data_IF_279341152950
#
_entry.id   IF_279341152950
#
_cell.length_a   1.000
_cell.length_b   1.000
_cell.length_c   1.000
_cell.angle_alpha   90.00
_cell.angle_beta   90.00
_cell.angle_gamma   90.00
#
_symmetry.space_group_name_H-M   'P 1'
#
loop_
_entity.id
_entity.type
_entity.pdbx_description
1 polymer ?
#
# COMPACT_ATOMS: atom_id res chain seq x y z
N UNK A 1 -9.87 -0.22 -11.79
CA UNK A 1 -8.22 -0.29 -11.60
C UNK A 1 -7.68 -0.30 -10.18
N UNK A 2 -8.58 0.33 -9.25
CA UNK A 2 -8.14 -0.33 -7.59
C UNK A 2 -8.18 -1.25 -7.22
N UNK A 3 -9.33 -1.77 -7.41
CA UNK A 3 -9.76 -3.34 -6.93
C UNK A 3 -8.70 -4.24 -7.85
N UNK A 4 -8.20 -4.36 -8.94
CA UNK A 4 -7.57 -5.38 -9.40
C UNK A 4 -6.09 -5.20 -8.95
N UNK A 5 -5.98 -3.93 -8.52
CA UNK A 5 -4.36 -3.32 -8.08
C UNK A 5 -4.42 -4.19 -6.31
N UNK A 6 -5.08 -3.77 -5.72
CA UNK A 6 -5.22 -4.40 -3.84
C UNK A 6 -5.47 -5.86 -4.70
N UNK A 7 -5.48 -6.72 -5.23
CA UNK A 7 -6.23 -8.00 -5.48
C UNK A 7 -4.80 -8.32 -5.85
N UNK A 8 -3.85 -8.14 -6.73
CA UNK A 8 -2.32 -8.29 -7.21
C UNK A 8 -1.45 -7.96 -6.10
N UNK A 9 -1.53 -6.58 -5.33
CA UNK A 9 -0.69 -6.63 -4.11
C UNK A 9 -1.11 -7.68 -2.99
N UNK A 10 -1.85 -8.45 -3.08
CA UNK A 10 -2.51 -8.73 -1.98
C UNK A 10 -2.36 -10.47 -2.19
N UNK A 11 -2.40 -11.03 -3.66
CA UNK A 11 -1.57 -11.73 -3.77
C UNK A 11 -0.29 -12.01 -4.01
N UNK A 12 0.51 -10.98 -4.38
CA UNK A 12 2.43 -10.61 -4.80
C UNK A 12 2.76 -10.74 -3.48
N UNK A 13 2.40 -10.20 -2.35
CA UNK A 13 3.36 -9.44 -1.21
C UNK A 13 3.33 -10.75 -0.24
N UNK A 14 2.53 -11.61 0.16
CA UNK A 14 3.25 -12.84 0.80
C UNK A 14 4.05 -14.52 -0.62
N UNK A 15 3.88 -13.74 -1.81
CA UNK A 15 4.43 -14.60 -2.80
C UNK A 15 5.81 -13.89 -3.20
N UNK A 16 5.93 -12.52 -3.20
CA UNK A 16 7.70 -11.97 -3.23
C UNK A 16 8.03 -11.52 -1.90
N UNK A 17 7.15 -10.37 -1.55
CA UNK A 17 7.86 -9.73 -0.09
C UNK A 17 8.31 -10.58 1.33
N UNK A 18 7.47 -11.43 1.54
CA UNK A 18 7.32 -12.73 1.92
C UNK A 18 8.94 -13.60 1.84
N UNK A 19 8.77 -13.86 0.87
CA UNK A 19 10.08 -14.48 0.57
C UNK A 19 11.77 -13.69 0.67
N UNK A 20 11.31 -12.27 1.21
CA UNK A 20 12.34 -11.49 1.30
C UNK A 20 12.48 -11.55 2.94
N UNK A 21 11.77 -11.66 3.84
CA UNK A 21 11.33 -11.91 4.96
C UNK A 21 11.68 -13.39 5.42
N UNK A 22 11.54 -14.43 5.05
CA UNK A 22 11.70 -15.98 5.66
C UNK A 22 12.22 -16.34 4.57
N UNK A 23 12.99 -17.23 5.14
CA UNK A 23 13.64 -18.50 4.45
C UNK A 23 12.85 -19.06 3.17
N UNK A 24 13.53 -19.07 2.22
CA UNK A 24 12.81 -19.87 0.90
C UNK A 24 12.38 -21.19 1.56
N UNK A 25 12.86 -22.05 1.88
CA UNK A 25 12.26 -23.15 2.64
C UNK A 25 10.88 -23.55 3.04
N UNK A 26 10.14 -21.87 3.47
CA UNK A 26 8.85 -22.15 3.46
C UNK A 26 8.20 -22.04 2.36
N UNK A 27 8.72 -22.00 1.42
CA UNK A 27 7.99 -21.73 0.00
C UNK A 27 7.86 -22.73 -0.87
N UNK A 28 7.09 -23.22 -1.67
CA UNK A 28 6.63 -23.77 -2.54
C UNK A 28 7.29 -23.50 -3.93
N UNK A 29 8.32 -24.55 -3.97
CA UNK A 29 9.64 -24.65 -5.13
C UNK A 29 9.18 -23.74 -6.30
N UNK A 30 7.87 -23.76 -6.70
CA UNK A 30 7.48 -23.04 -8.11
C UNK A 30 7.70 -21.44 -8.05
N UNK A 31 7.24 -21.02 -6.49
CA UNK A 31 7.04 -19.73 -5.82
C UNK A 31 8.89 -18.66 -5.81
N UNK A 32 9.63 -20.10 -5.70
CA UNK A 32 11.37 -19.47 -5.48
C UNK A 32 11.69 -19.50 -6.73
N UNK A 33 11.75 -20.52 -7.77
CA UNK A 33 12.00 -20.52 -9.14
C UNK A 33 11.66 -19.62 -9.65
N UNK A 34 10.34 -18.52 -10.41
CA UNK A 34 10.09 -17.70 -10.31
C UNK A 34 10.41 -16.52 -9.47
N UNK A 35 10.54 -16.25 -8.56
CA UNK A 35 11.80 -15.38 -7.98
C UNK A 35 13.10 -15.25 -8.43
N UNK A 36 13.92 -16.44 -8.35
CA UNK A 36 15.23 -16.64 -8.85
C UNK A 36 15.18 -16.44 -10.26
N UNK A 37 13.78 -16.75 -10.93
CA UNK A 37 13.81 -15.83 -13.07
C UNK A 37 13.83 -14.71 -12.65
N UNK A 38 13.15 -13.94 -11.95
CA UNK A 38 12.66 -12.61 -11.87
C UNK A 38 13.89 -11.17 -11.31
N UNK A 39 14.22 -12.17 -10.58
CA UNK A 39 15.83 -11.94 -9.73
C UNK A 39 16.84 -11.71 -10.85
N UNK A 40 16.52 -12.63 -12.05
CA UNK A 40 18.17 -13.05 -12.59
C UNK A 40 17.78 -12.51 -14.13
N UNK A 41 16.00 -11.75 -14.24
CA UNK A 41 15.86 -11.10 -15.64
C UNK A 41 16.12 -9.67 -15.38
N UNK A 42 15.43 -9.06 -13.90
CA UNK A 42 15.56 -8.00 -13.60
C UNK A 42 16.39 -7.40 -12.98
N UNK A 43 17.78 -8.34 -12.54
CA UNK A 43 19.32 -7.82 -11.92
C UNK A 43 18.64 -6.89 -10.67
N UNK A 44 17.26 -7.32 -10.02
CA UNK A 44 17.27 -6.36 -8.71
C UNK A 44 18.26 -6.84 -7.91
N UNK A 45 19.04 -6.06 -7.32
CA UNK A 45 20.23 -5.33 -6.20
C UNK A 45 19.18 -5.61 -4.63
N UNK A 46 18.45 -5.24 -4.72
CA UNK A 46 17.72 -5.42 -3.43
C UNK A 46 16.95 -6.32 -3.33
N UNK A 47 16.83 -7.55 -4.06
CA UNK A 47 16.29 -8.88 -3.91
C UNK A 47 17.55 -9.68 -3.71
N UNK A 48 18.08 -9.40 -4.30
CA UNK A 48 19.74 -10.18 -4.40
C UNK A 48 20.83 -9.58 -2.92
N UNK A 49 20.71 -8.76 -2.57
CA UNK A 49 21.16 -8.11 -1.44
C UNK A 49 20.67 -8.28 -0.18
N UNK A 50 19.12 -8.26 -0.31
CA UNK A 50 18.87 -8.04 0.50
C UNK A 50 19.35 -6.91 1.89
N UNK A 51 19.44 -5.78 1.28
CA UNK A 51 19.98 -5.07 2.31
C UNK A 51 18.90 -4.72 3.76
N UNK A 52 19.50 -4.36 5.18
CA UNK A 52 18.89 -4.15 6.44
C UNK A 52 17.68 -3.46 5.99
N UNK A 53 18.16 -2.38 5.49
CA UNK A 53 16.83 -1.07 5.22
C UNK A 53 15.35 -2.08 4.49
N UNK A 54 15.69 -2.49 3.16
CA UNK A 54 14.64 -3.52 2.28
C UNK A 54 13.81 -3.89 2.80
N UNK A 55 14.78 -5.28 3.64
CA UNK A 55 14.02 -6.21 5.01
C UNK A 55 13.08 -5.54 5.60
N UNK A 56 13.04 -4.46 6.46
CA UNK A 56 12.49 -3.38 6.91
C UNK A 56 11.21 -3.50 6.56
N UNK A 57 11.46 -2.54 5.19
CA UNK A 57 10.48 -2.12 4.32
C UNK A 57 9.43 -3.41 4.38
N UNK A 58 9.78 -4.50 4.01
CA UNK A 58 8.91 -5.14 3.30
C UNK A 58 8.55 -5.54 4.34
N UNK A 59 8.88 -6.18 6.00
CA UNK A 59 8.13 -6.25 7.47
C UNK A 59 7.67 -5.39 7.40
N UNK A 60 7.22 -4.31 7.03
CA UNK A 60 6.38 -2.76 7.02
C UNK A 60 5.39 -2.99 6.21
N UNK A 61 5.64 -3.68 4.82
CA UNK A 61 4.90 -3.68 3.97
C UNK A 61 3.95 -4.99 4.12
N UNK A 62 4.64 -5.80 4.77
CA UNK A 62 3.71 -7.35 5.21
C UNK A 62 2.58 -7.15 6.63
N UNK A 63 3.31 -6.63 7.16
CA UNK A 63 2.41 -6.35 8.43
C UNK A 63 1.53 -5.20 8.59
N UNK A 64 1.75 -4.30 7.69
CA UNK A 64 0.49 -3.12 7.88
C UNK A 64 0.08 -3.20 6.18
N UNK A 65 0.70 -3.09 5.28
CA UNK A 65 0.00 -2.79 4.04
C UNK A 65 -0.64 -3.72 3.69
N UNK A 66 0.17 -5.14 3.70
CA UNK A 66 -0.94 -6.32 3.40
C UNK A 66 -2.45 -6.55 4.25
N UNK A 67 -2.18 -6.39 5.49
CA UNK A 67 -3.50 -5.78 6.15
C UNK A 67 -4.56 -4.81 5.69
N UNK A 68 -3.76 -3.69 5.13
CA UNK A 68 -4.30 -2.76 5.09
C UNK A 68 -5.12 -2.94 3.75
N UNK A 69 -4.63 -3.37 2.62
CA UNK A 69 -5.12 -3.97 1.32
C UNK A 69 -5.94 -4.30 1.71
N UNK A 70 -5.85 -5.41 2.05
CA UNK A 70 -8.05 -6.57 2.53
C UNK A 70 -8.41 -5.81 3.06
N UNK A 71 -8.34 -4.73 4.31
CA UNK A 71 -9.30 -3.93 4.32
C UNK A 71 -10.01 -3.11 3.40
N UNK A 72 -9.09 -2.10 2.29
CA UNK A 72 -9.82 -1.75 1.34
C UNK A 72 -10.43 -2.65 0.08
N UNK A 73 -9.81 -3.85 0.05
CA UNK A 73 -10.74 -4.53 -0.87
C UNK A 73 -11.93 -4.91 -0.40
N UNK A 74 -12.08 -5.14 0.82
CA UNK A 74 -13.17 -5.46 1.55
C UNK A 74 -14.56 -4.16 1.48
N UNK A 75 -13.67 -3.17 1.81
CA UNK A 75 -14.37 -2.26 1.66
C UNK A 75 -15.42 -1.41 0.28
N UNK A 76 -14.08 -2.04 -0.76
CA UNK A 76 -14.94 -2.08 -2.42
C UNK A 76 -15.73 -2.77 -2.48
N UNK A 77 -15.59 -4.20 -2.22
CA UNK A 77 -16.46 -5.34 -2.58
C UNK A 77 -17.37 -5.16 -1.88
N UNK A 78 -17.92 -4.85 -0.33
CA UNK A 78 -18.94 -4.24 0.39
C UNK A 78 -19.92 -3.32 0.21
N UNK A 79 -19.08 -1.95 -0.49
CA UNK A 79 -19.68 -0.90 -0.65
C UNK A 79 -19.81 -0.16 0.42
N UNK A 80 -20.37 0.95 0.10
CA UNK A 80 -20.98 2.35 1.33
C UNK A 80 -20.07 2.67 2.53
N UNK A 81 -18.80 2.45 3.17
CA UNK A 81 -17.94 2.24 4.22
C UNK A 81 -17.63 3.70 3.66
N UNK A 82 -17.54 4.73 5.09
CA UNK A 82 -17.06 6.02 5.09
C UNK A 82 -15.42 6.10 5.34
N UNK A 83 -14.88 5.38 6.02
CA UNK A 83 -13.69 4.99 6.07
C UNK A 83 -12.50 4.64 4.76
N UNK A 84 -13.44 4.19 3.90
CA UNK A 84 -12.33 3.61 2.60
C UNK A 84 -11.72 4.48 2.20
N UNK A 85 -12.26 6.12 1.83
CA UNK A 85 -11.48 7.01 1.26
C UNK A 85 -10.21 6.91 2.15
N UNK A 86 -10.15 7.19 3.54
CA UNK A 86 -9.59 7.69 4.60
C UNK A 86 -8.23 6.62 4.41
N UNK A 87 -8.52 5.32 4.59
CA UNK A 87 -7.76 3.82 4.68
C UNK A 87 -7.21 3.65 2.96
N UNK A 88 -8.05 4.09 2.15
CA UNK A 88 -7.30 4.14 0.70
C UNK A 88 -6.18 5.41 0.47
N UNK A 89 -6.26 6.31 1.40
CA UNK A 89 -5.29 7.14 1.51
C UNK A 89 -3.95 7.01 2.66
N UNK A 90 -4.35 6.65 3.69
CA UNK A 90 -3.28 5.83 4.35
C UNK A 90 -2.16 4.96 3.67
N UNK A 91 -3.35 4.00 2.84
CA UNK A 91 -2.48 2.77 2.46
C UNK A 91 -1.33 3.75 1.07
N UNK A 92 -2.48 4.62 0.00
CA UNK A 92 -1.42 5.73 -0.77
C UNK A 92 -0.16 6.11 -0.31
N UNK A 93 -0.08 6.89 0.96
CA UNK A 93 0.93 7.57 1.01
C UNK A 93 1.82 6.64 1.50
N UNK A 94 1.73 5.45 2.30
CA UNK A 94 2.51 4.50 2.54
C UNK A 94 3.11 3.84 1.82
N UNK A 95 2.41 3.40 0.43
CA UNK A 95 3.26 3.28 -0.64
C UNK A 95 4.18 4.15 -1.66
N UNK A 96 3.62 4.99 -1.49
CA UNK A 96 4.42 6.21 -1.86
C UNK A 96 5.59 6.66 -1.06
N UNK A 97 5.72 6.77 0.18
CA UNK A 97 6.83 6.75 0.78
C UNK A 97 7.93 5.35 0.55
N UNK A 98 7.72 4.45 0.48
CA UNK A 98 8.58 2.77 0.58
C UNK A 98 8.87 2.98 -0.83
N UNK A 99 8.39 3.40 -1.80
CA UNK A 99 8.58 3.80 -3.28
C UNK A 99 9.50 4.93 -3.83
N UNK A 100 9.41 6.08 -2.94
CA UNK A 100 10.51 7.18 -2.64
C UNK A 100 11.48 7.19 -2.09
N UNK A 101 11.68 5.94 -0.86
CA UNK A 101 12.64 5.64 0.28
C UNK A 101 14.02 4.28 -1.40
N UNK A 102 12.90 3.45 -1.91
CA UNK A 102 13.68 2.83 -2.96
C UNK A 102 14.31 3.35 -4.09
N UNK A 103 13.69 4.41 -4.89
CA UNK A 103 14.08 5.19 -5.67
C UNK A 103 15.44 5.91 -5.42
N UNK A 104 15.40 6.53 -4.37
CA UNK A 104 16.01 7.19 -3.74
C UNK A 104 17.80 6.38 -3.24
N UNK A 105 17.12 5.55 -2.71
CA UNK A 105 18.69 4.30 -2.79
C UNK A 105 19.19 4.28 -4.21
N UNK A 106 18.01 3.81 -4.78
CA UNK A 106 18.44 3.25 -6.66
C UNK A 106 19.20 4.68 -7.18
N UNK A 107 18.76 5.56 -6.97
CA UNK A 107 19.64 7.11 -7.59
C UNK A 107 20.93 7.31 -6.75
N UNK A 108 21.01 6.99 -5.41
CA UNK A 108 21.93 7.49 -5.03
C UNK A 108 22.94 6.19 -4.82
N UNK A 109 22.74 5.40 -4.98
CA UNK A 109 23.62 3.90 -5.66
C UNK A 109 24.39 3.86 -6.53
N UNK A 110 23.61 5.01 -8.00
CA UNK A 110 24.08 4.92 -9.31
C UNK A 110 23.40 3.67 -9.73
N UNK A 111 22.96 2.99 -9.18
CA UNK A 111 22.53 0.97 -9.61
C UNK A 111 21.00 1.55 -10.63
N UNK A 112 20.53 2.88 -10.43
CA UNK A 112 19.05 2.73 -11.72
C UNK A 112 19.08 2.29 -12.90
N UNK A 113 18.64 1.52 -13.04
CA UNK A 113 18.23 1.09 -14.77
C UNK A 113 17.13 1.12 -14.94
N UNK A 114 17.28 1.10 -16.54
CA UNK A 114 15.81 1.51 -17.23
C UNK A 114 14.73 0.21 -16.98
N UNK A 115 15.29 -0.85 -16.89
CA UNK A 115 13.81 -1.80 -16.99
C UNK A 115 13.22 -1.90 -14.81
N UNK A 116 14.36 -1.27 -14.36
CA UNK A 116 13.81 -1.33 -13.10
C UNK A 116 13.30 -0.14 -12.70
N UNK A 117 13.49 1.08 -13.63
CA UNK A 117 12.36 2.50 -13.01
C UNK A 117 10.84 1.90 -14.19
N UNK A 118 11.26 1.09 -14.88
CA UNK A 118 9.90 0.96 -15.26
C UNK A 118 8.82 -0.37 -14.70
N UNK A 119 9.75 -1.02 -13.70
CA UNK A 119 8.94 -1.60 -12.74
C UNK A 119 8.42 -0.76 -12.14
N UNK A 120 9.34 -0.08 -10.63
CA UNK A 120 8.73 0.53 -9.76
C UNK A 120 8.16 1.64 -10.36
N UNK A 121 7.89 2.43 -11.27
CA UNK A 121 6.74 3.46 -11.55
C UNK A 121 5.43 3.20 -11.93
N UNK A 122 5.01 1.89 -12.52
CA UNK A 122 3.44 1.83 -12.34
C UNK A 122 3.14 1.76 -10.65
N UNK A 123 3.83 1.10 -9.70
CA UNK A 123 3.54 1.19 -8.36
C UNK A 123 3.66 2.38 -7.61
N UNK A 124 4.13 3.70 -8.14
CA UNK A 124 3.71 4.69 -7.89
C UNK A 124 2.82 5.43 -8.53
N UNK A 125 2.26 4.80 -9.80
CA UNK A 125 1.36 5.94 -10.32
C UNK A 125 -0.10 5.23 -9.48
N UNK A 126 0.23 4.17 -9.05
CA UNK A 126 -1.14 3.53 -8.23
C UNK A 126 -1.22 3.97 -6.84
N UNK A 127 -0.01 4.44 -6.13
CA UNK A 127 -0.23 5.05 -5.08
C UNK A 127 -0.46 6.40 -5.05
N UNK A 128 -0.06 7.19 -6.37
CA UNK A 128 -0.49 8.19 -6.36
C UNK A 128 -2.36 8.32 -6.57
N UNK A 129 -2.69 7.45 -7.91
CA UNK A 129 -4.38 7.31 -7.96
C UNK A 129 -5.01 7.10 -6.52
N UNK A 130 -3.97 6.13 -5.49
CA UNK A 130 -4.82 5.79 -4.47
C UNK A 130 -5.28 7.26 -3.25
N UNK A 131 -4.21 7.91 -3.40
CA UNK A 131 -3.97 9.19 -2.79
C UNK A 131 -4.82 9.97 -3.14
N UNK A 132 -4.89 10.31 -4.67
CA UNK A 132 -6.17 11.30 -4.86
C UNK A 132 -7.24 10.71 -4.99
N UNK A 133 -7.86 9.44 -4.79
CA UNK A 133 -8.91 8.94 -4.75
C UNK A 133 -9.12 8.98 -2.74
N UNK A 134 -8.24 8.91 -2.47
CA UNK A 134 -8.63 9.23 -1.02
C UNK A 134 -8.77 10.55 -0.46
N UNK A 135 -8.48 11.80 -0.87
CA UNK A 135 -8.36 12.90 -1.09
C UNK A 135 -9.33 13.58 -1.44
N UNK A 136 -9.97 13.02 -2.94
CA UNK A 136 -11.55 13.61 -3.09
C UNK A 136 -11.91 13.52 -2.07
N UNK A 137 -12.97 14.97 -2.16
CA UNK A 137 -13.57 15.24 -0.85
C UNK A 137 -14.57 14.02 -0.47
N UNK A 138 -14.43 13.57 0.91
CA UNK A 138 -15.94 13.06 1.97
C UNK A 138 -16.80 14.18 1.36
N UNK A 139 -17.63 14.78 0.30
CA UNK A 139 -19.02 15.38 0.46
C UNK A 139 -19.81 14.72 0.51
N UNK A 140 -20.03 14.44 2.02
CA UNK A 140 -21.21 14.00 3.01
C UNK A 140 -20.68 12.92 4.34
N UNK A 141 -20.34 14.13 5.60
CA UNK A 141 -20.83 13.78 6.63
C UNK A 141 -20.42 15.00 7.51
N UNK A 142 -20.32 16.21 6.95
CA UNK A 142 -20.54 17.28 8.07
C UNK A 142 -22.40 17.43 8.15
N UNK A 143 -22.71 16.18 9.05
CA UNK A 143 -23.97 16.50 9.99
C UNK A 143 -23.44 16.85 11.40
N UNK A 144 -22.73 17.97 11.35
CA UNK A 144 -22.40 18.42 12.73
C UNK A 144 -23.49 18.81 13.46
N UNK A 145 -23.82 17.76 14.46
CA UNK A 145 -24.77 17.39 15.39
C UNK A 145 -24.84 19.18 15.78
N UNK A 146 -25.50 19.84 15.36
CA UNK A 146 -26.02 21.39 16.04
C UNK A 146 -27.35 20.90 16.83
N UNK A 147 -27.43 19.85 17.11
CA UNK A 147 -28.24 19.93 18.61
C UNK A 147 -27.81 20.42 19.95
N UNK A 148 -27.98 22.06 19.47
CA UNK A 148 -27.86 23.04 21.13
C UNK A 148 -29.40 22.52 21.38
N UNK A 149 -29.26 22.02 22.59
CA UNK A 149 -30.53 21.76 23.68
C UNK A 149 -30.53 22.86 24.42
N UNK A 150 -31.06 24.21 23.92
CA UNK A 150 -30.93 25.30 25.28
C UNK A 150 -32.45 26.08 24.50
N UNK A 151 -33.39 26.18 25.65
CA UNK A 151 -33.11 25.94 26.85
C UNK A 151 -34.79 26.55 27.33
N UNK A 152 -35.29 25.44 27.87
CA UNK A 152 -36.57 25.31 28.89
C UNK A 152 -36.97 26.96 29.74
N UNK A 153 -37.26 27.47 28.87
CA UNK A 153 -37.86 28.67 29.53
C UNK A 153 -39.60 28.64 29.86
N UNK A 154 -39.34 28.40 31.48
CA UNK A 154 -40.40 28.01 32.45
C UNK A 154 -40.80 29.19 33.15
N UNK A 155 -41.58 30.38 33.06
CA UNK A 155 -42.07 31.03 34.27
C UNK A 155 -43.63 31.40 33.50
N UNK A 156 -44.58 30.86 34.37
CA UNK A 156 -45.44 31.83 35.03
C UNK A 156 -45.95 33.00 35.11
N UNK A 157 -46.79 33.31 34.71
CA UNK A 157 -47.50 34.54 34.84
C UNK A 157 -48.78 33.99 34.85
#
# INVERSE_FOLDING_TARGET
MLLFFFLVVILAAPAFDAQVCFPSKFFPNFLVDLNLWFTSEYGDYLLIEKPSFFVGLMWLELLFQWPLANVNLYAILVGGKPWFNSTCLVYGVFVFTGMVAVLAELILSSRITNVLMMMYLPFLGFAILAILRGLLPCSRHTKMNARVPALGRKKRA
#
